data_IF_354642713561
#
_entry.id   IF_354642713561
#
_cell.length_a   1.000
_cell.length_b   1.000
_cell.length_c   1.000
_cell.angle_alpha   90.00
_cell.angle_beta   90.00
_cell.angle_gamma   90.00
#
_symmetry.space_group_name_H-M   'P 1'
#
loop_
_entity.id
_entity.type
_entity.pdbx_description
1 polymer ?
#
# COMPACT_ATOMS: atom_id res chain seq x y z
N UNK A 1 12.51 -6.34 -2.69
CA UNK A 1 10.88 -6.52 -1.94
C UNK A 1 10.48 -5.17 -2.60
N UNK A 2 9.62 -4.53 -3.21
CA UNK A 2 9.36 -3.36 -3.92
C UNK A 2 8.20 -2.93 -2.74
N UNK A 3 8.49 -1.19 -2.11
CA UNK A 3 7.80 -0.86 -0.88
C UNK A 3 7.68 0.71 -1.30
N UNK A 4 6.86 1.55 -0.68
CA UNK A 4 6.17 2.82 -0.86
C UNK A 4 6.33 2.95 1.04
N UNK A 5 6.47 4.28 0.89
CA UNK A 5 6.02 5.31 1.95
C UNK A 5 4.51 5.89 1.76
N UNK A 6 3.84 5.73 2.71
CA UNK A 6 2.46 5.91 2.70
C UNK A 6 2.55 6.62 4.39
N UNK A 7 1.53 7.98 3.92
CA UNK A 7 1.54 9.06 5.03
C UNK A 7 0.11 9.30 5.72
N UNK A 8 -0.27 9.53 6.55
CA UNK A 8 -1.42 9.58 7.39
C UNK A 8 -1.95 8.51 7.80
N UNK A 9 -1.16 6.91 8.02
CA UNK A 9 -1.97 6.21 8.57
C UNK A 9 -1.20 6.19 10.22
N UNK A 10 -2.06 6.45 11.05
CA UNK A 10 -2.24 6.43 12.54
C UNK A 10 -2.66 5.27 13.57
N UNK A 11 -3.32 4.65 12.81
CA UNK A 11 -4.15 3.31 13.35
C UNK A 11 -4.03 2.17 13.26
N UNK A 12 -4.55 1.04 13.47
CA UNK A 12 -4.78 -0.36 12.92
C UNK A 12 -5.58 -0.14 11.40
N UNK A 13 -6.56 0.51 12.05
CA UNK A 13 -7.71 0.91 10.60
C UNK A 13 -7.23 1.45 9.37
N UNK A 14 -6.12 2.18 9.91
CA UNK A 14 -5.55 2.75 8.22
C UNK A 14 -4.74 1.56 7.90
N UNK A 15 -3.74 0.95 8.31
CA UNK A 15 -3.15 0.16 7.64
C UNK A 15 -4.28 -0.71 7.36
N UNK A 16 -5.29 -1.31 8.17
CA UNK A 16 -6.23 -2.23 6.92
C UNK A 16 -6.70 -1.94 5.86
N UNK A 17 -6.75 -0.58 5.74
CA UNK A 17 -7.48 0.04 4.87
C UNK A 17 -6.42 0.04 3.54
N UNK A 18 -5.23 0.56 3.69
CA UNK A 18 -4.03 0.70 2.87
C UNK A 18 -4.09 -1.07 2.36
N UNK A 19 -3.94 -2.28 3.05
CA UNK A 19 -3.46 -3.06 2.82
C UNK A 19 -4.36 -3.92 2.09
N UNK A 20 -5.66 -3.43 2.86
CA UNK A 20 -7.28 -3.68 1.20
C UNK A 20 -7.37 -3.11 -0.08
N UNK A 21 -6.36 -1.68 0.12
CA UNK A 21 -5.96 -0.94 -1.45
C UNK A 21 -5.43 -1.96 -2.25
N UNK A 22 -4.01 -2.20 -1.58
CA UNK A 22 -3.00 -2.93 -1.77
C UNK A 22 -3.46 -4.23 -2.68
N UNK A 23 -3.40 -4.80 -1.82
CA UNK A 23 -4.23 -6.55 -2.57
C UNK A 23 -5.35 -6.68 -3.41
N UNK A 24 -5.75 -4.86 -3.39
CA UNK A 24 -6.85 -5.14 -4.72
C UNK A 24 -6.26 -5.34 -5.91
N UNK A 25 -4.88 -5.06 -6.12
CA UNK A 25 -4.36 -4.27 -7.08
C UNK A 25 -3.75 -5.98 -8.03
N UNK A 26 -3.92 -6.04 -8.95
CA UNK A 26 -3.44 -7.08 -9.64
C UNK A 26 -1.85 -7.32 -9.71
N UNK A 27 -1.59 -8.21 -9.62
CA UNK A 27 0.09 -8.43 -9.26
C UNK A 27 0.73 -8.68 -8.05
N UNK A 28 -0.57 -7.97 -7.02
CA UNK A 28 0.14 -7.96 -5.93
C UNK A 28 -0.09 -9.49 -4.97
N UNK A 29 0.69 -10.07 -4.16
CA UNK A 29 0.60 -11.47 -3.80
C UNK A 29 0.67 -10.88 -2.31
N UNK A 30 1.31 -10.30 -1.61
CA UNK A 30 1.11 -10.13 -0.69
C UNK A 30 1.57 -8.46 0.19
N UNK A 31 0.49 -8.08 0.79
CA UNK A 31 0.51 -7.19 1.06
C UNK A 31 0.80 -6.72 2.62
N UNK A 32 1.69 -5.53 2.87
CA UNK A 32 2.16 -5.99 4.84
C UNK A 32 2.52 -4.03 4.75
N UNK A 33 1.90 -3.70 6.25
CA UNK A 33 2.28 -2.09 6.65
C UNK A 33 3.00 -2.22 7.68
N UNK A 34 3.59 -1.76 7.73
CA UNK A 34 4.21 -0.82 9.07
C UNK A 34 4.38 0.57 9.26
N UNK A 35 3.22 -0.05 10.71
CA UNK A 35 2.71 1.40 10.88
C UNK A 35 3.97 2.44 11.60
N UNK A 36 4.94 1.88 12.21
CA UNK A 36 5.93 2.57 12.68
C UNK A 36 7.13 3.35 11.56
N UNK A 37 7.44 2.55 10.47
CA UNK A 37 7.98 3.50 9.25
C UNK A 37 6.57 4.21 8.58
N UNK A 38 5.59 3.67 8.43
CA UNK A 38 4.88 4.05 7.93
C UNK A 38 4.54 3.33 6.18
N UNK A 39 5.28 2.21 6.13
CA UNK A 39 5.93 1.95 4.40
C UNK A 39 4.93 0.74 4.40
N UNK A 40 4.56 0.50 3.11
CA UNK A 40 3.71 -0.35 2.13
C UNK A 40 4.86 -1.48 1.97
N UNK A 41 4.85 -2.45 2.03
CA UNK A 41 5.81 -3.63 1.18
C UNK A 41 4.90 -4.60 0.78
N UNK A 42 5.04 -5.22 -0.34
CA UNK A 42 4.09 -6.40 -1.26
C UNK A 42 5.54 -7.57 -1.81
N UNK A 43 4.61 -8.43 -2.09
CA UNK A 43 5.46 -8.94 -3.00
C UNK A 43 4.17 -8.88 -4.69
N UNK A 44 5.19 -9.27 -5.42
CA UNK A 44 5.04 -8.89 -6.37
C UNK A 44 4.99 -10.92 -7.37
N UNK A 45 3.56 -11.03 -7.40
CA UNK A 45 2.83 -12.40 -8.85
C UNK A 45 3.28 -12.16 -9.87
N UNK A 46 2.77 -11.12 -10.08
CA UNK A 46 2.82 -10.42 -11.46
C UNK A 46 3.12 -9.38 -11.65
N UNK A 47 3.39 -8.26 -13.06
CA UNK A 47 3.87 -7.34 -12.94
C UNK A 47 2.42 -6.67 -12.63
N UNK A 48 3.29 -5.39 -11.43
CA UNK A 48 2.35 -4.43 -10.55
C UNK A 48 2.48 -2.86 -11.59
N UNK A 49 1.23 -2.34 -11.66
CA UNK A 49 0.89 -1.17 -11.99
C UNK A 49 0.89 -0.36 -10.78
N UNK A 50 2.53 0.56 -10.47
CA UNK A 50 2.41 1.06 -9.39
C UNK A 50 2.00 2.11 -9.05
N UNK A 51 1.77 3.03 -10.26
CA UNK A 51 0.47 4.35 -10.29
C UNK A 51 -1.11 3.50 -10.08
N UNK A 52 -1.32 2.82 -10.48
CA UNK A 52 -2.82 1.85 -9.81
C UNK A 52 -2.71 2.23 -8.56
N UNK A 53 -1.64 1.48 -8.18
CA UNK A 53 -1.12 1.19 -6.66
C UNK A 53 -1.29 2.34 -5.41
N UNK A 54 -0.90 3.53 -6.23
CA UNK A 54 -0.45 4.70 -5.65
C UNK A 54 -2.05 5.18 -5.48
N UNK A 55 -2.61 4.97 -7.26
CA UNK A 55 -4.18 5.78 -7.17
C UNK A 55 -4.97 5.24 -6.18
N UNK A 56 -5.10 3.89 -5.48
CA UNK A 56 -5.99 3.08 -4.87
C UNK A 56 -5.71 3.86 -3.52
N UNK A 57 -4.54 3.88 -3.08
CA UNK A 57 -4.19 4.30 -1.91
C UNK A 57 -4.43 5.84 -1.86
N UNK A 58 -3.87 6.67 -2.43
CA UNK A 58 -4.70 8.13 -2.42
C UNK A 58 -6.14 8.07 -2.17
N UNK A 59 -7.07 7.12 -3.38
CA UNK A 59 -8.32 7.57 -3.07
C UNK A 59 -9.14 6.78 -1.31
N UNK A 60 -8.31 6.56 -1.20
CA UNK A 60 -8.90 6.17 0.32
C UNK A 60 -8.31 6.91 1.76
N UNK A 61 -7.42 8.19 0.65
CA UNK A 61 -7.32 9.49 1.93
C UNK A 61 -5.68 9.29 2.40
N UNK A 62 -5.04 8.73 1.76
CA UNK A 62 -3.72 8.38 2.17
C UNK A 62 -2.67 9.06 1.05
N UNK A 63 -1.43 9.86 1.69
CA UNK A 63 -0.30 10.45 0.86
C UNK A 63 0.39 9.23 0.45
N UNK A 64 0.62 9.18 -0.81
CA UNK A 64 2.16 8.23 -0.93
C UNK A 64 2.98 9.00 -1.18
N UNK A 65 4.15 8.97 -0.77
CA UNK A 65 5.40 9.31 -0.74
C UNK A 65 6.60 8.14 -1.23
N UNK A 66 7.08 8.41 -2.53
CA UNK A 66 8.12 6.93 -2.60
C UNK A 66 9.54 7.35 -2.29
#
# INVERSE_FOLDING_TARGET
MPSLTVSGMSCEHCRSAVQKAASSIPGVAEATVDLNSGTLTWKESAPVDVAALKSAITKIGFEVKD
#
